data_IF_522325978855
#
_entry.id   IF_522325978855
#
_cell.length_a   1.000
_cell.length_b   1.000
_cell.length_c   1.000
_cell.angle_alpha   90.00
_cell.angle_beta   90.00
_cell.angle_gamma   90.00
#
_symmetry.space_group_name_H-M   'P 1'
#
loop_
_entity.id
_entity.type
_entity.pdbx_description
1 polymer ?
#
# COMPACT_ATOMS: atom_id res chain seq x y z
N UNK A 1 64.63 32.90 -7.05
CA UNK A 1 63.20 32.77 -7.75
C UNK A 1 62.55 32.07 -6.48
N UNK A 2 62.32 32.33 -5.10
CA UNK A 2 60.89 31.80 -4.64
C UNK A 2 60.08 32.29 -4.10
N UNK A 3 58.92 32.49 -4.67
CA UNK A 3 57.61 33.28 -4.78
C UNK A 3 56.76 32.71 -3.54
N UNK A 4 56.99 32.83 -2.02
CA UNK A 4 55.36 32.62 -1.03
C UNK A 4 54.25 33.13 -2.26
N UNK A 5 53.45 31.90 -1.83
CA UNK A 5 51.93 32.40 -1.93
C UNK A 5 51.12 32.05 -0.71
N UNK A 6 50.72 32.68 -0.22
CA UNK A 6 49.30 33.09 0.83
C UNK A 6 48.79 31.63 0.09
N UNK A 7 47.81 30.99 1.82
CA UNK A 7 46.66 30.32 1.18
C UNK A 7 45.70 31.30 1.62
N UNK A 8 44.48 31.30 0.78
CA UNK A 8 43.56 32.47 1.55
C UNK A 8 42.71 31.95 2.67
N UNK A 9 42.52 32.75 3.18
CA UNK A 9 41.78 32.27 4.68
C UNK A 9 40.41 31.78 4.67
N UNK A 10 39.62 30.67 4.99
CA UNK A 10 38.20 30.29 4.98
C UNK A 10 37.59 31.73 5.90
N UNK A 11 36.33 31.79 5.03
CA UNK A 11 35.42 32.89 5.46
C UNK A 11 34.76 31.94 6.50
N UNK A 12 34.24 32.88 7.16
CA UNK A 12 32.97 32.44 8.31
C UNK A 12 32.32 31.41 7.44
N UNK A 13 31.98 30.22 7.55
CA UNK A 13 31.03 29.73 7.45
C UNK A 13 29.47 30.25 8.02
N UNK A 14 28.82 30.21 7.45
CA UNK A 14 27.27 31.28 7.77
C UNK A 14 26.48 29.59 8.99
N UNK A 15 25.97 30.35 9.98
CA UNK A 15 25.53 29.38 10.90
C UNK A 15 24.89 28.60 10.08
N UNK A 16 24.54 27.44 9.72
CA UNK A 16 23.71 26.42 9.52
C UNK A 16 22.42 26.75 10.70
N UNK A 17 21.66 27.78 10.36
CA UNK A 17 20.67 28.05 10.70
C UNK A 17 19.87 26.83 10.68
N UNK A 18 19.21 25.79 11.52
CA UNK A 18 18.59 24.40 10.78
C UNK A 18 16.94 24.54 10.46
N UNK A 19 17.05 25.49 9.54
CA UNK A 19 15.88 25.82 8.49
C UNK A 19 15.38 24.65 8.09
N UNK A 20 14.55 23.47 9.03
CA UNK A 20 13.66 22.55 7.85
C UNK A 20 12.80 23.11 7.03
N UNK A 21 13.42 22.16 5.85
CA UNK A 21 12.90 22.32 4.19
C UNK A 21 11.45 21.68 4.61
N UNK A 22 10.29 22.02 3.87
CA UNK A 22 9.24 21.35 3.49
C UNK A 22 9.26 20.70 2.37
N UNK A 23 9.55 19.16 2.39
CA UNK A 23 9.58 18.19 1.58
C UNK A 23 8.72 18.01 0.86
N UNK A 24 7.42 18.99 0.66
CA UNK A 24 6.37 18.77 -0.58
C UNK A 24 6.79 20.27 -1.58
N UNK A 25 7.21 21.29 -1.07
CA UNK A 25 7.23 22.06 -1.92
C UNK A 25 9.09 22.51 -1.94
N UNK A 26 9.87 21.47 -1.23
CA UNK A 26 11.26 21.74 -1.45
C UNK A 26 12.03 22.95 -0.80
N UNK A 27 10.58 24.29 -0.17
CA UNK A 27 11.41 25.38 0.46
C UNK A 27 11.42 25.32 1.97
N UNK A 28 11.74 26.06 2.56
CA UNK A 28 11.35 26.70 4.02
C UNK A 28 10.03 26.70 4.51
N UNK A 29 9.97 25.44 5.69
CA UNK A 29 8.45 25.45 6.34
C UNK A 29 8.07 26.42 6.35
N UNK A 30 6.70 27.01 5.48
CA UNK A 30 5.71 27.91 5.93
C UNK A 30 4.28 27.27 7.00
N UNK A 31 4.05 28.25 8.09
CA UNK A 31 2.93 27.90 8.81
C UNK A 31 3.07 26.19 9.29
N UNK A 32 4.58 26.15 9.98
CA UNK A 32 4.67 24.66 10.21
C UNK A 32 3.27 24.29 10.96
N UNK A 33 3.03 23.06 10.18
CA UNK A 33 2.00 21.42 10.68
C UNK A 33 3.22 20.53 11.21
N UNK A 34 2.96 19.86 12.04
CA UNK A 34 2.92 18.69 12.94
C UNK A 34 2.36 17.96 13.15
N UNK A 35 2.33 16.62 12.52
CA UNK A 35 1.25 16.14 12.17
C UNK A 35 1.61 15.17 13.54
N UNK A 36 0.05 14.62 14.28
CA UNK A 36 0.52 14.05 15.64
C UNK A 36 0.93 12.70 15.66
N UNK A 37 0.91 11.39 15.48
CA UNK A 37 0.96 10.38 14.98
C UNK A 37 2.52 10.07 14.93
N UNK A 38 3.32 10.92 13.80
CA UNK A 38 4.33 10.38 13.25
C UNK A 38 5.49 11.61 13.99
N UNK A 39 4.79 13.20 14.07
CA UNK A 39 6.13 13.99 14.81
C UNK A 39 6.52 14.90 13.11
N UNK A 40 6.19 14.28 12.08
CA UNK A 40 6.84 15.05 10.63
C UNK A 40 6.14 16.10 10.42
N UNK A 41 7.14 17.57 10.27
CA UNK A 41 6.16 18.85 9.90
C UNK A 41 6.94 19.25 8.27
N UNK A 42 5.23 19.85 8.02
CA UNK A 42 5.40 20.58 6.49
C UNK A 42 4.76 21.83 6.81
N UNK A 43 4.82 22.55 5.49
CA UNK A 43 3.73 23.48 5.52
C UNK A 43 2.53 23.06 5.67
N UNK A 44 1.56 24.26 6.46
CA UNK A 44 0.22 23.86 6.73
C UNK A 44 -0.38 23.79 5.59
N UNK A 45 -0.01 24.41 4.28
CA UNK A 45 -0.87 24.50 2.78
C UNK A 45 -0.43 23.03 2.04
N UNK A 46 0.93 22.59 1.96
CA UNK A 46 0.97 21.59 1.24
C UNK A 46 0.42 20.44 1.96
N UNK A 47 0.44 19.78 3.24
CA UNK A 47 0.02 18.91 3.76
C UNK A 47 -1.56 18.73 3.68
N UNK A 48 -2.34 19.50 4.35
CA UNK A 48 -3.62 19.80 3.57
C UNK A 48 -4.19 19.56 2.35
N UNK A 49 -3.56 20.26 1.20
CA UNK A 49 -3.46 19.63 0.19
C UNK A 49 -3.20 18.31 -0.30
N UNK A 50 -1.98 17.80 0.00
CA UNK A 50 -1.82 16.63 -0.54
C UNK A 50 -2.79 15.60 0.59
N UNK A 51 -3.22 15.70 2.09
CA UNK A 51 -4.17 15.04 2.32
C UNK A 51 -5.65 15.05 1.96
N UNK A 52 -6.00 16.39 0.68
CA UNK A 52 -7.04 15.66 -0.23
C UNK A 52 -6.70 14.42 -1.04
N UNK A 53 -5.57 13.91 -1.49
CA UNK A 53 -5.32 12.81 -2.64
C UNK A 53 -5.34 11.96 -1.83
N UNK A 54 -4.30 11.96 -0.82
CA UNK A 54 -3.60 10.44 -0.16
C UNK A 54 -3.28 11.14 1.85
N UNK A 55 -4.57 10.52 2.43
CA UNK A 55 -4.26 11.06 4.22
C UNK A 55 -3.40 10.08 4.75
N UNK A 56 -2.12 10.54 4.30
CA UNK A 56 -0.71 9.81 4.95
C UNK A 56 0.35 10.85 4.42
N UNK A 57 1.31 10.31 5.35
CA UNK A 57 2.52 11.45 5.97
C UNK A 57 3.38 10.74 4.64
N UNK A 58 4.04 11.72 3.79
CA UNK A 58 4.81 11.81 2.67
C UNK A 58 6.12 11.09 3.10
N UNK A 59 6.50 11.18 3.77
CA UNK A 59 7.80 10.96 4.81
C UNK A 59 7.94 9.42 5.10
N UNK A 60 6.69 8.90 5.97
CA UNK A 60 6.66 7.73 6.56
C UNK A 60 5.49 6.93 6.23
N UNK A 61 4.42 7.22 5.46
CA UNK A 61 3.28 6.70 5.31
C UNK A 61 2.15 6.44 6.13
N UNK A 62 2.36 7.37 7.41
CA UNK A 62 1.67 6.80 8.28
C UNK A 62 -0.17 7.77 8.08
N UNK A 63 -0.89 6.66 8.36
CA UNK A 63 -2.03 7.01 7.89
C UNK A 63 -2.87 8.59 8.40
N UNK A 64 -3.47 9.09 8.28
CA UNK A 64 -4.69 10.42 9.08
C UNK A 64 -5.77 10.50 8.98
N UNK A 65 -6.80 9.52 8.40
CA UNK A 65 -7.69 9.03 8.03
C UNK A 65 -8.34 8.24 7.27
N UNK A 66 -9.53 7.96 6.95
CA UNK A 66 -9.77 7.03 5.79
C UNK A 66 -9.32 7.23 4.80
N UNK A 67 -8.81 6.34 3.88
CA UNK A 67 -8.44 6.34 2.47
C UNK A 67 -9.11 5.00 1.87
N UNK A 68 -9.77 5.17 0.68
CA UNK A 68 -10.54 4.83 -0.48
C UNK A 68 -9.58 4.74 -1.66
N UNK A 69 -9.34 3.20 -1.83
CA UNK A 69 -8.29 2.89 -2.82
C UNK A 69 -9.51 2.73 -4.24
N UNK A 70 -9.01 2.38 -5.61
CA UNK A 70 -9.62 2.52 -6.48
C UNK A 70 -10.05 1.12 -7.55
N UNK A 71 -10.29 0.13 -6.16
CA UNK A 71 -11.02 -1.13 -6.73
C UNK A 71 -12.23 -0.61 -7.37
N UNK A 72 -12.69 -1.87 -7.96
CA UNK A 72 -14.14 -1.41 -8.94
C UNK A 72 -15.00 -1.55 -7.82
N UNK A 73 -16.32 -1.16 -7.91
CA UNK A 73 -17.35 -0.96 -6.48
C UNK A 73 -18.17 -2.45 -6.68
N UNK A 74 -18.15 -3.02 -8.03
CA UNK A 74 -19.07 -3.67 -8.48
C UNK A 74 -18.20 -5.15 -8.18
N UNK A 75 -17.54 -5.65 -7.48
CA UNK A 75 -16.45 -6.83 -6.86
C UNK A 75 -17.41 -7.69 -5.87
N UNK A 76 -17.32 -8.41 -5.47
CA UNK A 76 -17.59 -9.52 -4.13
C UNK A 76 -16.51 -9.96 -3.60
N UNK A 77 -16.83 -9.83 -2.52
CA UNK A 77 -15.63 -11.27 -1.83
C UNK A 77 -16.09 -11.71 -1.15
N UNK A 78 -15.84 -13.93 -1.46
CA UNK A 78 -17.12 -14.48 -0.87
C UNK A 78 -15.55 -15.21 0.22
N UNK A 79 -15.83 -16.14 1.01
CA UNK A 79 -15.11 -16.91 1.83
C UNK A 79 -16.09 -18.28 2.32
N UNK A 80 -15.23 -19.35 2.11
CA UNK A 80 -15.09 -20.42 2.48
C UNK A 80 -14.23 -20.92 3.32
N UNK A 81 -14.54 -21.94 3.71
CA UNK A 81 -13.77 -22.95 4.96
C UNK A 81 -13.26 -24.26 4.72
N UNK A 82 -12.05 -24.86 4.56
CA UNK A 82 -11.94 -26.42 3.93
C UNK A 82 -11.56 -27.01 5.04
N UNK A 83 -11.11 -28.16 5.46
CA UNK A 83 -10.38 -29.21 6.08
C UNK A 83 -9.02 -29.28 5.89
N UNK A 84 -9.01 -29.26 4.46
CA UNK A 84 -7.71 -29.27 3.88
C UNK A 84 -6.50 -28.12 4.53
N UNK A 85 -5.16 -28.92 4.95
CA UNK A 85 -4.43 -28.22 5.24
C UNK A 85 -3.69 -27.82 3.78
N UNK A 86 -2.97 -26.67 4.49
CA UNK A 86 -1.69 -25.83 3.64
C UNK A 86 -0.51 -26.74 3.98
N UNK A 87 0.26 -26.92 3.55
CA UNK A 87 1.90 -26.94 3.40
C UNK A 87 2.54 -26.30 4.84
N UNK A 88 3.04 -26.55 5.20
CA UNK A 88 3.52 -25.72 6.97
C UNK A 88 2.43 -25.43 7.82
N UNK A 89 0.97 -25.97 7.63
CA UNK A 89 -0.06 -25.50 8.95
C UNK A 89 -0.58 -26.75 9.34
N UNK A 90 -0.77 -27.12 10.35
CA UNK A 90 -1.86 -28.58 10.59
C UNK A 90 -2.97 -27.64 11.05
N UNK A 91 -3.83 -27.10 10.48
CA UNK A 91 -5.12 -26.69 10.43
C UNK A 91 -6.01 -26.39 9.02
N UNK A 92 -7.39 -26.39 9.19
CA UNK A 92 -8.03 -26.49 8.39
C UNK A 92 -7.19 -24.87 7.18
N UNK A 93 -8.15 -24.73 6.38
CA UNK A 93 -8.20 -23.26 5.18
C UNK A 93 -8.98 -22.63 4.94
N UNK A 94 -9.19 -21.23 4.97
CA UNK A 94 -9.88 -20.16 4.52
C UNK A 94 -10.01 -20.02 2.85
N UNK A 95 -10.56 -20.55 2.29
CA UNK A 95 -10.49 -19.73 0.80
C UNK A 95 -11.32 -18.52 0.69
N UNK A 96 -10.49 -17.58 -0.13
CA UNK A 96 -11.27 -16.15 -0.54
C UNK A 96 -11.15 -16.39 -1.83
N UNK A 97 -12.14 -15.95 -2.45
CA UNK A 97 -13.22 -16.06 -4.11
C UNK A 97 -13.05 -14.54 -3.95
N UNK A 98 -12.58 -13.82 -4.80
CA UNK A 98 -12.89 -12.38 -5.50
C UNK A 98 -13.27 -12.75 -6.85
N UNK A 99 -14.57 -11.71 -6.80
CA UNK A 99 -14.99 -11.61 -8.08
C UNK A 99 -15.36 -10.65 -9.31
N UNK A 100 -15.02 -10.18 -10.18
CA UNK A 100 -15.39 -8.75 -10.62
C UNK A 100 -15.90 -9.11 -11.82
N UNK A 101 -17.10 -8.68 -12.57
CA UNK A 101 -17.45 -8.31 -13.26
C UNK A 101 -17.01 -7.47 -14.51
N UNK A 102 -16.78 -7.69 -15.84
CA UNK A 102 -16.77 -6.30 -16.31
C UNK A 102 -17.60 -5.13 -16.31
N UNK A 103 -17.01 -3.62 -16.96
CA UNK A 103 -17.15 -2.41 -16.47
C UNK A 103 -17.00 -1.53 -16.90
N UNK A 104 -17.07 -0.30 -16.62
CA UNK A 104 -16.63 1.35 -17.31
C UNK A 104 -15.44 1.72 -15.81
N UNK A 105 -14.53 2.29 -16.28
CA UNK A 105 -13.69 2.77 -15.74
C UNK A 105 -14.28 4.27 -14.53
N UNK A 106 -14.42 4.72 -13.87
CA UNK A 106 -14.66 5.97 -12.71
C UNK A 106 -13.95 6.70 -13.23
N UNK A 107 -13.96 8.00 -12.39
CA UNK A 107 -13.70 8.76 -12.28
C UNK A 107 -11.91 8.98 -11.89
N UNK A 108 -11.57 7.83 -10.71
CA UNK A 108 -10.58 7.85 -10.34
C UNK A 108 -9.48 6.67 -10.78
N UNK A 109 -9.91 6.44 -11.97
CA UNK A 109 -9.09 4.87 -12.92
C UNK A 109 -8.50 5.70 -13.92
N UNK A 110 -7.19 5.11 -14.59
CA UNK A 110 -6.38 5.58 -15.55
C UNK A 110 -7.20 6.22 -16.84
N UNK A 111 -8.15 5.65 -17.10
CA UNK A 111 -8.92 6.12 -18.22
C UNK A 111 -10.35 6.03 -18.31
N UNK A 112 -11.23 6.89 -17.39
CA UNK A 112 -12.70 7.47 -17.37
C UNK A 112 -13.48 7.06 -18.55
N UNK A 113 -14.25 6.57 -18.30
CA UNK A 113 -15.33 6.01 -19.42
C UNK A 113 -14.72 5.06 -20.56
N UNK A 114 -13.90 4.69 -20.44
CA UNK A 114 -12.86 3.45 -21.16
C UNK A 114 -13.44 1.91 -20.16
N UNK A 115 -13.72 0.82 -21.21
CA UNK A 115 -14.38 -0.82 -20.57
C UNK A 115 -12.68 -1.27 -19.68
N UNK A 116 -13.48 -2.08 -19.20
CA UNK A 116 -12.34 -3.26 -18.58
C UNK A 116 -13.19 -4.55 -18.07
N UNK A 117 -12.11 -5.35 -18.51
CA UNK A 117 -12.24 -6.86 -18.28
C UNK A 117 -12.56 -7.42 -16.64
N UNK A 118 -13.74 -8.35 -16.84
CA UNK A 118 -14.12 -8.87 -15.10
C UNK A 118 -12.83 -9.80 -15.14
N UNK A 119 -12.94 -10.48 -13.80
CA UNK A 119 -12.11 -11.12 -13.59
C UNK A 119 -12.55 -12.12 -12.08
N UNK A 120 -12.14 -13.03 -11.98
CA UNK A 120 -12.01 -14.19 -11.09
C UNK A 120 -10.71 -14.08 -10.18
N UNK A 121 -10.56 -14.65 -8.70
CA UNK A 121 -8.82 -14.79 -8.28
C UNK A 121 -9.48 -15.73 -7.18
N UNK A 122 -8.57 -16.72 -6.62
CA UNK A 122 -8.95 -17.39 -5.26
C UNK A 122 -7.67 -17.51 -4.60
N UNK A 123 -7.65 -16.90 -3.29
CA UNK A 123 -6.83 -17.18 -2.41
C UNK A 123 -6.82 -18.16 -0.82
N UNK A 124 -5.66 -17.69 -0.50
CA UNK A 124 -6.01 -19.15 0.99
C UNK A 124 -4.98 -18.63 1.86
N UNK A 125 -5.93 -18.83 3.05
CA UNK A 125 -5.12 -18.71 4.43
C UNK A 125 -5.27 -19.62 5.42
N UNK A 126 -4.20 -20.34 5.73
CA UNK A 126 -4.48 -21.04 7.14
C UNK A 126 -5.69 -20.41 8.15
N UNK A 127 -6.99 -21.51 8.56
CA UNK A 127 -7.58 -20.89 9.25
C UNK A 127 -7.43 -21.31 10.80
N UNK A 128 -6.34 -20.82 11.58
CA UNK A 128 -5.49 -20.15 12.44
C UNK A 128 -5.57 -18.75 12.82
N UNK A 129 -5.70 -18.67 14.17
CA UNK A 129 -5.96 -17.47 14.84
C UNK A 129 -5.25 -15.88 13.47
N UNK A 130 -3.73 -16.65 12.91
CA UNK A 130 -3.11 -15.76 12.70
C UNK A 130 -3.66 -15.24 10.96
N UNK A 131 -4.20 -16.45 10.92
CA UNK A 131 -5.21 -16.45 9.18
C UNK A 131 -6.43 -15.84 9.24
N UNK A 132 -7.21 -16.07 10.59
CA UNK A 132 -8.51 -15.24 10.65
C UNK A 132 -8.12 -13.41 11.09
N UNK A 133 -6.90 -13.57 11.39
CA UNK A 133 -6.57 -12.01 11.39
C UNK A 133 -6.56 -11.42 10.33
N UNK A 134 -5.59 -12.14 9.14
CA UNK A 134 -5.27 -11.38 8.46
C UNK A 134 -6.42 -11.24 7.10
N UNK A 135 -7.25 -12.73 7.36
CA UNK A 135 -8.30 -12.31 6.90
C UNK A 135 -9.45 -11.12 7.17
N UNK A 136 -9.49 -10.72 8.63
CA UNK A 136 -10.21 -9.51 9.34
C UNK A 136 -9.88 -7.91 7.99
N UNK A 137 -8.17 -7.62 8.89
CA UNK A 137 -7.51 -6.87 7.86
C UNK A 137 -7.80 -6.81 6.45
N UNK A 138 -8.37 -8.05 5.35
CA UNK A 138 -8.26 -8.22 4.19
C UNK A 138 -9.72 -7.57 4.11
N UNK A 139 -11.06 -8.29 4.27
CA UNK A 139 -12.53 -7.46 4.72
C UNK A 139 -12.52 -6.23 4.17
N UNK A 140 -11.31 -5.54 5.58
CA UNK A 140 -11.51 -4.15 5.80
C UNK A 140 -10.93 -3.63 4.13
N UNK A 141 -9.71 -3.68 4.10
CA UNK A 141 -9.27 -3.56 2.73
C UNK A 141 -9.65 -3.53 1.83
N UNK A 142 -10.60 -4.99 1.21
CA UNK A 142 -11.79 -5.08 0.45
C UNK A 142 -12.93 -3.83 0.36
N UNK A 143 -12.83 -3.86 1.30
CA UNK A 143 -14.24 -2.37 1.87
C UNK A 143 -13.63 -1.13 1.44
N UNK A 144 -12.80 -0.51 2.04
CA UNK A 144 -11.83 0.31 1.66
C UNK A 144 -11.55 0.45 0.03
N UNK A 145 -11.75 -0.60 -0.70
CA UNK A 145 -11.54 -0.44 -2.42
C UNK A 145 -9.63 -0.61 -2.41
N UNK A 146 -9.40 -1.14 -1.54
CA UNK A 146 -7.39 -1.46 -1.41
C UNK A 146 -6.94 -2.91 -1.81
N UNK A 147 -7.51 -3.61 -2.12
CA UNK A 147 -7.00 -4.72 -2.66
C UNK A 147 -6.77 -4.97 -4.39
N UNK A 148 -7.64 -4.71 -4.96
CA UNK A 148 -7.52 -4.21 -6.43
C UNK A 148 -7.56 -2.80 -7.14
N UNK A 149 -6.88 -2.51 -8.20
CA UNK A 149 -7.06 -1.45 -8.97
C UNK A 149 -7.30 -1.86 -10.22
N UNK A 150 -7.18 -0.52 -11.30
CA UNK A 150 -7.39 -0.63 -13.24
C UNK A 150 -6.06 -0.55 -13.15
N UNK A 151 -5.76 -0.63 -13.78
CA UNK A 151 -3.84 -0.61 -14.23
C UNK A 151 -3.13 -1.43 -15.64
N UNK A 152 -2.50 -1.63 -15.30
CA UNK A 152 -1.79 -2.83 -16.39
C UNK A 152 -1.31 -4.03 -15.86
N UNK A 153 -1.75 -5.25 -16.20
CA UNK A 153 -0.91 -6.41 -15.58
C UNK A 153 0.63 -6.31 -15.99
N UNK A 154 1.15 -6.89 -14.66
CA UNK A 154 2.81 -7.07 -14.70
C UNK A 154 3.12 -7.99 -15.61
N UNK A 155 2.22 -9.16 -15.45
CA UNK A 155 2.35 -10.55 -15.97
C UNK A 155 2.35 -10.48 -17.82
N UNK A 156 1.17 -10.25 -17.92
CA UNK A 156 0.91 -10.12 -19.54
C UNK A 156 0.82 -8.49 -20.50
N UNK A 157 0.87 -7.50 -19.65
CA UNK A 157 1.32 -6.33 -20.53
C UNK A 157 0.22 -5.67 -20.71
N UNK A 158 -1.47 -6.16 -20.16
CA UNK A 158 -2.53 -5.74 -20.59
C UNK A 158 -2.97 -4.54 -20.13
N UNK A 159 -3.34 -3.11 -20.66
CA UNK A 159 -3.87 -2.22 -19.82
C UNK A 159 -5.26 -2.29 -19.85
N UNK A 160 -5.99 -1.64 -18.74
CA UNK A 160 -7.66 -1.37 -19.12
C UNK A 160 -8.07 -2.93 -18.00
N UNK A 161 -7.26 -3.87 -17.20
CA UNK A 161 -7.82 -4.76 -16.29
C UNK A 161 -7.42 -4.67 -14.98
N UNK A 162 -8.80 -5.43 -14.26
CA UNK A 162 -7.98 -5.26 -12.75
C UNK A 162 -7.00 -6.12 -12.37
N UNK A 163 -6.23 -5.59 -11.55
CA UNK A 163 -5.22 -5.87 -10.94
C UNK A 163 -5.07 -6.18 -9.16
N UNK A 164 -4.20 -6.72 -8.88
CA UNK A 164 -3.59 -6.43 -7.48
C UNK A 164 -2.99 -4.89 -7.15
N UNK A 165 -3.27 -4.34 -5.97
CA UNK A 165 -2.73 -3.70 -5.56
C UNK A 165 -2.05 -3.43 -4.22
N UNK A 166 -0.84 -4.30 -4.71
CA UNK A 166 0.46 -4.65 -3.91
C UNK A 166 0.19 -4.76 -2.29
N UNK A 167 -0.78 -5.74 -2.22
CA UNK A 167 -1.43 -6.43 -1.06
C UNK A 167 -1.46 -8.31 -1.71
N UNK A 168 -0.02 -8.70 -1.27
CA UNK A 168 0.15 -9.72 -2.24
C UNK A 168 -0.58 -11.19 -1.23
N UNK A 169 -1.39 -12.25 -2.82
CA UNK A 169 -2.47 -13.21 -1.61
C UNK A 169 -1.42 -14.03 -2.05
N UNK A 170 -2.02 -15.26 -1.33
CA UNK A 170 -1.23 -16.75 -1.92
C UNK A 170 -2.81 -17.45 -2.86
N UNK A 171 -1.86 -17.32 -4.35
CA UNK A 171 -3.02 -17.61 -5.32
C UNK A 171 -2.66 -19.45 -5.22
N UNK A 172 -1.92 -20.21 -4.64
CA UNK A 172 -1.73 -21.41 -4.96
C UNK A 172 -1.76 -22.43 -3.79
N UNK A 173 -1.66 -23.32 -3.29
CA UNK A 173 -1.92 -23.83 -1.94
C UNK A 173 -0.70 -24.59 -1.92
N UNK A 174 0.51 -24.66 -3.26
CA UNK A 174 1.50 -25.59 -3.29
C UNK A 174 2.29 -24.58 -4.20
N UNK A 175 3.78 -25.26 -3.84
CA UNK A 175 4.97 -24.68 -4.87
C UNK A 175 5.68 -23.44 -4.51
N UNK A 176 5.43 -23.33 -2.89
CA UNK A 176 6.32 -22.17 -2.16
C UNK A 176 5.52 -20.59 -2.59
N UNK A 177 6.62 -19.66 -2.46
CA UNK A 177 6.36 -18.36 -2.49
C UNK A 177 6.80 -18.35 -3.98
N UNK A 178 7.83 -18.55 -4.83
CA UNK A 178 7.94 -18.75 -6.44
C UNK A 178 6.86 -19.03 -7.02
N UNK A 179 5.85 -19.49 -6.52
CA UNK A 179 4.32 -19.80 -7.00
C UNK A 179 3.64 -19.19 -6.83
N UNK A 180 3.73 -17.87 -6.07
CA UNK A 180 2.27 -17.56 -4.87
C UNK A 180 1.96 -18.24 -4.06
N UNK A 181 2.26 -19.41 -3.08
CA UNK A 181 1.71 -20.28 -2.45
C UNK A 181 2.40 -20.89 -1.41
N UNK A 182 2.15 -22.07 -1.33
CA UNK A 182 3.00 -22.64 0.17
C UNK A 182 3.17 -23.84 -0.31
N UNK A 183 4.69 -23.84 0.48
CA UNK A 183 4.94 -23.22 2.50
C UNK A 183 5.68 -21.93 2.28
N UNK A 184 5.13 -21.38 2.84
CA UNK A 184 5.78 -19.58 3.40
C UNK A 184 5.86 -19.08 4.37
N UNK A 185 7.12 -18.84 5.39
CA UNK A 185 6.05 -19.56 6.92
C UNK A 185 6.50 -17.52 7.07
N UNK A 186 7.34 -17.22 6.18
CA UNK A 186 7.33 -15.67 5.73
C UNK A 186 5.76 -15.00 5.95
N UNK A 187 4.87 -15.44 5.06
CA UNK A 187 3.41 -14.68 4.59
C UNK A 187 2.62 -14.09 5.12
N UNK A 188 2.15 -14.47 6.09
CA UNK A 188 1.35 -13.96 7.01
C UNK A 188 1.93 -12.79 8.20
N UNK A 189 3.20 -12.45 8.42
CA UNK A 189 3.44 -11.42 8.55
C UNK A 189 3.96 -10.06 7.73
N UNK A 190 4.23 -10.71 6.74
CA UNK A 190 4.32 -9.90 5.39
C UNK A 190 3.35 -8.82 4.74
N UNK A 191 2.60 -9.84 4.51
CA UNK A 191 1.17 -9.13 4.05
C UNK A 191 0.34 -8.39 5.10
N UNK A 192 0.43 -8.83 6.52
CA UNK A 192 0.07 -7.47 7.52
C UNK A 192 1.02 -6.00 7.33
N UNK A 193 2.31 -6.17 7.20
CA UNK A 193 3.09 -5.26 7.11
C UNK A 193 2.19 -4.56 5.34
N UNK A 194 1.86 -5.13 4.50
CA UNK A 194 1.84 -4.39 3.67
C UNK A 194 -0.09 -3.98 3.93
N UNK A 195 -0.68 -5.15 4.64
CA UNK A 195 -1.96 -4.24 4.92
C UNK A 195 -1.85 -2.55 5.89
N UNK A 196 -0.96 -3.08 6.62
CA UNK A 196 -0.60 -1.52 7.59
C UNK A 196 0.25 -0.75 6.59
N UNK A 197 0.75 -0.56 5.30
CA UNK A 197 1.61 0.02 4.88
C UNK A 197 0.83 0.83 4.01
N UNK A 198 -0.85 -0.18 3.61
CA UNK A 198 -1.79 0.27 3.12
C UNK A 198 -2.86 1.14 3.97
N UNK A 199 -2.46 0.95 4.68
CA UNK A 199 -3.80 2.26 6.01
C UNK A 199 -4.41 1.42 6.77
N UNK A 200 -4.08 0.07 6.73
CA UNK A 200 -5.10 -0.92 7.26
C UNK A 200 -4.67 -1.64 8.26
N UNK A 201 -5.10 -1.26 9.68
CA UNK A 201 -4.87 -1.91 10.73
C UNK A 201 -5.74 -2.27 11.82
N UNK A 202 -5.72 -3.22 12.50
CA UNK A 202 -6.54 -3.48 13.68
C UNK A 202 -7.24 -2.75 14.38
N UNK A 203 -7.00 -1.00 14.95
CA UNK A 203 -7.59 -0.27 15.51
C UNK A 203 -8.40 0.61 14.68
N UNK A 204 -9.16 0.60 14.30
CA UNK A 204 -10.04 1.90 14.13
C UNK A 204 -11.79 2.24 14.50
#
# INVERSE_FOLDING_TARGET
MSRENMFPLGGPGRPDNGEENCIICLDSILEKRTLEKCRHSFCASCIRDLFKVKPACPVCNTFYGAYTGTQPRNGSMNITRSWQHLPGFECGTIIIDYHFPPGIQEDGHPNPGHRYSGTSRRAFLPANEEGERVLRLLNRAFNQRLLFTIGTSATTGLSNVITWNDIHHKTSMHGGPECFGYPDPGYLLRVQEELRLKGVTEGD
#
